data_IF_906693728741
#
_entry.id   IF_906693728741
#
_cell.length_a   1.000
_cell.length_b   1.000
_cell.length_c   1.000
_cell.angle_alpha   90.00
_cell.angle_beta   90.00
_cell.angle_gamma   90.00
#
_symmetry.space_group_name_H-M   'P 1'
#
loop_
_entity.id
_entity.type
_entity.pdbx_description
1 polymer ?
#
# COMPACT_ATOMS: atom_id res chain seq x y z
N UNK A 1 -3.74 -36.34 -16.21
CA UNK A 1 -3.38 -35.43 -16.22
C UNK A 1 -3.50 -33.81 -15.70
N UNK A 2 -4.60 -33.82 -14.96
CA UNK A 2 -4.81 -31.77 -14.39
C UNK A 2 -3.99 -31.92 -13.14
N UNK A 3 -3.14 -32.47 -12.53
CA UNK A 3 -2.55 -32.28 -11.02
C UNK A 3 -1.56 -31.04 -11.52
N UNK A 4 -0.81 -30.72 -12.13
CA UNK A 4 0.18 -29.93 -13.00
C UNK A 4 -0.03 -28.40 -13.47
N UNK A 5 -1.39 -27.99 -14.21
CA UNK A 5 -2.02 -27.07 -14.52
C UNK A 5 -2.39 -26.16 -12.97
N UNK A 6 -2.86 -26.92 -11.80
CA UNK A 6 -3.04 -26.22 -10.79
C UNK A 6 -1.86 -25.63 -9.83
N UNK A 7 -0.65 -26.49 -10.02
CA UNK A 7 0.50 -26.42 -9.33
C UNK A 7 0.66 -25.23 -9.75
N UNK A 8 0.94 -24.96 -11.46
CA UNK A 8 1.52 -23.93 -11.77
C UNK A 8 0.80 -22.39 -11.72
N UNK A 9 -0.53 -22.57 -11.71
CA UNK A 9 -1.62 -21.26 -11.83
C UNK A 9 -1.06 -21.33 -10.32
N UNK A 10 -0.89 -21.44 -8.94
CA UNK A 10 -1.03 -21.57 -7.76
C UNK A 10 0.57 -20.62 -7.32
N UNK A 11 1.12 -21.14 -8.42
CA UNK A 11 2.83 -20.56 -8.08
C UNK A 11 2.76 -19.31 -8.77
N UNK A 12 2.65 -19.00 -9.94
CA UNK A 12 2.28 -17.74 -10.54
C UNK A 12 1.15 -16.51 -10.02
N UNK A 13 0.26 -17.00 -8.96
CA UNK A 13 -0.39 -16.30 -8.44
C UNK A 13 0.05 -15.58 -6.99
N UNK A 14 0.95 -16.37 -6.16
CA UNK A 14 2.19 -16.15 -5.48
C UNK A 14 3.41 -15.63 -6.12
N UNK A 15 3.83 -15.57 -7.40
CA UNK A 15 4.41 -14.23 -7.92
C UNK A 15 4.61 -13.36 -8.26
N UNK A 16 3.11 -13.42 -8.74
CA UNK A 16 2.40 -12.08 -8.62
C UNK A 16 2.56 -10.98 -7.91
N UNK A 17 1.76 -11.85 -6.56
CA UNK A 17 1.56 -10.98 -5.39
C UNK A 17 2.92 -10.91 -4.75
N UNK A 18 3.97 -11.61 -4.69
CA UNK A 18 5.12 -11.03 -3.96
C UNK A 18 5.74 -9.62 -4.87
N UNK A 19 5.73 -9.77 -6.30
CA UNK A 19 6.07 -8.58 -6.93
C UNK A 19 5.28 -7.19 -6.47
N UNK A 20 3.70 -7.59 -6.61
CA UNK A 20 2.79 -6.34 -6.15
C UNK A 20 3.50 -5.68 -4.67
N UNK A 21 3.38 -6.88 -3.60
CA UNK A 21 4.22 -6.25 -2.41
C UNK A 21 5.17 -5.54 -2.25
N UNK A 22 6.62 -6.33 -2.92
CA UNK A 22 7.94 -5.55 -3.12
C UNK A 22 7.53 -4.24 -3.90
N UNK A 23 6.98 -3.84 -4.98
CA UNK A 23 6.20 -2.75 -5.81
C UNK A 23 5.17 -1.48 -5.05
N UNK A 24 4.91 -2.15 -4.57
CA UNK A 24 3.69 -1.28 -3.10
C UNK A 24 4.73 -0.51 -2.04
N UNK A 25 5.47 -1.35 -1.54
CA UNK A 25 6.96 -1.29 -0.38
C UNK A 25 7.74 -0.25 -1.39
N UNK A 26 7.96 -0.19 -2.09
CA UNK A 26 8.85 0.68 -3.15
C UNK A 26 7.97 2.02 -3.21
N UNK A 27 6.94 1.99 -3.66
CA UNK A 27 6.25 3.49 -4.80
C UNK A 27 6.07 3.94 -2.90
N UNK A 28 5.52 2.98 -2.16
CA UNK A 28 4.77 3.55 -0.60
C UNK A 28 6.38 4.76 -0.12
N UNK A 29 7.18 3.80 0.51
CA UNK A 29 8.38 4.65 0.77
C UNK A 29 8.74 5.65 0.06
N UNK A 30 8.72 5.34 -0.96
CA UNK A 30 9.54 6.80 -2.65
C UNK A 30 8.10 7.88 -2.15
N UNK A 31 7.31 7.45 -1.89
CA UNK A 31 6.14 8.92 -1.67
C UNK A 31 6.30 9.50 -0.25
N UNK A 32 6.81 8.58 0.15
CA UNK A 32 6.99 8.95 1.94
C UNK A 32 8.25 10.03 1.67
N UNK A 33 9.32 9.43 1.15
CA UNK A 33 10.69 10.13 0.96
C UNK A 33 10.13 11.08 0.30
N UNK A 34 9.69 11.51 -0.81
CA UNK A 34 9.44 12.39 -1.58
C UNK A 34 8.34 14.06 -0.74
N UNK A 35 7.44 13.31 0.13
CA UNK A 35 6.41 14.62 1.33
C UNK A 35 7.15 14.70 2.29
N UNK A 36 8.28 13.76 2.64
CA UNK A 36 9.35 14.02 3.95
C UNK A 36 10.33 15.17 3.36
N UNK A 37 11.43 15.10 1.86
CA UNK A 37 11.87 15.53 1.61
C UNK A 37 11.23 17.31 1.18
N UNK A 38 10.07 16.91 1.17
CA UNK A 38 9.39 18.29 1.00
C UNK A 38 8.73 19.07 2.18
N UNK A 39 9.00 18.30 3.54
CA UNK A 39 8.28 18.88 4.69
C UNK A 39 7.29 18.75 5.04
N UNK A 40 6.23 18.20 4.01
CA UNK A 40 4.98 18.44 4.20
C UNK A 40 4.48 17.75 4.94
N UNK A 41 5.45 16.60 5.74
CA UNK A 41 5.61 15.78 7.25
C UNK A 41 6.26 14.81 7.69
N UNK A 42 6.53 14.24 9.16
CA UNK A 42 7.94 13.81 9.21
C UNK A 42 7.30 12.59 10.20
N UNK A 43 8.39 11.72 10.16
CA UNK A 43 8.02 10.36 11.32
C UNK A 43 9.16 10.96 12.60
N UNK A 44 9.10 11.15 13.66
CA UNK A 44 9.41 11.57 14.91
C UNK A 44 10.16 10.58 15.29
N UNK A 45 8.86 9.48 15.69
CA UNK A 45 9.13 8.33 15.86
C UNK A 45 9.49 7.20 15.17
N UNK A 46 10.35 6.65 14.85
CA UNK A 46 11.14 5.72 13.83
C UNK A 46 12.25 5.06 13.97
N UNK A 47 12.16 3.70 13.33
CA UNK A 47 13.40 2.70 13.82
C UNK A 47 15.10 3.43 12.95
N UNK A 48 15.68 3.62 13.13
CA UNK A 48 17.37 4.06 12.80
C UNK A 48 17.32 5.32 12.12
N UNK A 49 16.41 6.18 12.98
CA UNK A 49 16.43 7.60 12.75
C UNK A 49 17.43 8.55 12.28
N UNK A 50 18.92 8.20 12.60
CA UNK A 50 20.49 8.46 12.34
C UNK A 50 20.63 8.09 10.43
N UNK A 51 20.26 7.74 10.19
CA UNK A 51 19.92 6.97 8.52
C UNK A 51 19.15 7.37 7.75
N UNK A 52 17.61 6.66 8.10
CA UNK A 52 16.50 7.14 7.41
C UNK A 52 15.64 8.03 7.76
N UNK A 53 15.77 9.21 7.18
CA UNK A 53 14.06 10.17 7.24
C UNK A 53 12.61 9.65 6.95
N UNK A 54 12.63 8.40 6.55
CA UNK A 54 10.91 7.59 6.45
C UNK A 54 10.80 6.76 7.54
N UNK A 55 9.91 5.85 8.10
CA UNK A 55 9.80 4.64 8.51
C UNK A 55 10.02 3.82 8.12
N UNK A 56 11.23 2.86 8.14
CA UNK A 56 11.57 1.75 7.60
C UNK A 56 10.82 0.69 7.89
N UNK A 57 10.13 0.48 9.40
CA UNK A 57 9.22 -0.41 9.89
C UNK A 57 8.30 -0.13 8.93
N UNK A 58 7.39 0.42 8.79
CA UNK A 58 6.23 0.38 8.06
C UNK A 58 6.54 0.42 6.66
N UNK A 59 7.83 0.54 5.61
CA UNK A 59 8.08 -0.57 4.66
C UNK A 59 8.35 -1.68 4.76
N UNK A 60 8.59 -2.29 5.17
CA UNK A 60 9.41 -3.17 5.94
C UNK A 60 8.14 -4.40 6.18
N UNK A 61 7.13 -4.21 7.17
CA UNK A 61 6.65 -4.79 7.70
C UNK A 61 4.85 -4.30 7.57
N UNK A 62 4.36 -3.24 7.75
CA UNK A 62 2.94 -2.59 7.42
C UNK A 62 2.49 -2.54 6.07
N UNK A 63 3.44 -2.34 4.84
CA UNK A 63 3.12 -1.99 3.87
C UNK A 63 2.55 -3.28 3.17
N UNK A 64 3.76 -4.41 3.17
CA UNK A 64 3.82 -5.80 3.21
C UNK A 64 2.14 -6.72 3.51
N UNK A 65 2.50 -6.31 4.27
CA UNK A 65 0.97 -6.83 5.64
C UNK A 65 -0.26 -6.21 4.67
N UNK A 66 -0.24 -4.95 4.98
CA UNK A 66 -1.72 -4.67 4.24
C UNK A 66 -1.44 -4.39 2.98
N UNK A 67 -0.76 -4.60 1.78
CA UNK A 67 -1.20 -5.19 0.38
C UNK A 67 -1.03 -6.53 0.44
N UNK A 68 -0.82 -7.25 1.30
CA UNK A 68 -1.00 -9.09 1.06
C UNK A 68 -2.46 -9.01 1.73
N UNK A 69 -3.22 -8.42 2.72
CA UNK A 69 -4.67 -8.35 3.07
C UNK A 69 -5.32 -8.13 1.98
N UNK A 70 -5.04 -6.70 1.23
CA UNK A 70 -5.89 -5.92 0.82
C UNK A 70 -6.06 -6.56 -0.53
N UNK A 71 -4.83 -7.08 -0.96
CA UNK A 71 -5.13 -8.09 -2.70
C UNK A 71 -6.25 -9.40 -2.63
N UNK A 72 -5.76 -9.81 -1.19
CA UNK A 72 -6.52 -11.60 -0.79
C UNK A 72 -8.26 -10.91 -1.08
N UNK A 73 -8.29 -9.91 -0.11
CA UNK A 73 -9.69 -9.81 -0.30
C UNK A 73 -10.17 -9.51 -1.62
N UNK A 74 -9.37 -8.23 -2.05
CA UNK A 74 -9.69 -8.09 -3.50
C UNK A 74 -10.15 -8.63 -4.54
N UNK A 75 -9.62 -9.81 -4.78
CA UNK A 75 -9.84 -11.11 -5.48
C UNK A 75 -10.87 -11.31 -5.14
N UNK A 76 -11.51 -11.69 -3.91
CA UNK A 76 -13.16 -12.11 -3.78
C UNK A 76 -14.24 -11.37 -4.02
N UNK A 77 -13.66 -10.03 -4.54
CA UNK A 77 -15.19 -9.04 -4.62
C UNK A 77 -15.35 -8.88 -6.31
N UNK A 78 -16.60 -7.97 -6.31
CA UNK A 78 -16.77 -7.49 -7.46
C UNK A 78 -16.28 -6.32 -7.87
N UNK A 79 -16.44 -6.14 -8.87
CA UNK A 79 -15.57 -4.46 -9.15
C UNK A 79 -16.54 -3.77 -8.58
N UNK A 80 -17.67 -3.33 -8.08
CA UNK A 80 -18.11 -2.37 -7.59
C UNK A 80 -17.72 -2.67 -6.04
N UNK A 81 -17.98 -3.68 -5.62
CA UNK A 81 -17.62 -4.03 -4.25
C UNK A 81 -16.50 -3.63 -3.36
N UNK A 82 -15.57 -3.66 -4.38
CA UNK A 82 -13.59 -3.66 -4.59
C UNK A 82 -13.27 -2.14 -4.52
N UNK A 83 -14.11 -1.58 -5.36
CA UNK A 83 -13.98 0.25 -5.44
C UNK A 83 -14.76 0.50 -4.23
N UNK A 84 -15.63 -0.17 -3.41
CA UNK A 84 -16.02 0.27 -1.62
C UNK A 84 -15.55 0.07 -0.97
N UNK A 85 -14.67 -0.92 -1.01
CA UNK A 85 -13.64 -1.34 -0.14
C UNK A 85 -12.71 -0.63 -0.13
N UNK A 86 -12.20 0.24 -1.61
CA UNK A 86 -10.89 1.14 -1.46
C UNK A 86 -11.10 2.47 -1.05
N UNK A 87 -11.88 2.85 -1.29
CA UNK A 87 -13.04 4.03 -0.49
C UNK A 87 -13.14 3.92 1.09
N UNK A 88 -13.42 2.48 1.33
CA UNK A 88 -13.82 2.64 2.78
C UNK A 88 -12.31 2.56 3.37
N UNK A 89 -10.99 2.05 3.12
CA UNK A 89 -9.64 2.03 3.27
C UNK A 89 -9.00 3.16 3.30
N UNK A 90 -9.39 4.08 2.12
CA UNK A 90 -8.66 5.65 2.01
C UNK A 90 -9.28 6.36 3.42
N UNK A 91 -10.81 5.91 3.94
CA UNK A 91 -10.85 7.32 4.93
C UNK A 91 -10.63 5.96 5.72
N UNK A 92 -10.46 4.60 6.36
CA UNK A 92 -9.95 4.61 7.59
C UNK A 92 -8.48 4.76 7.64
N UNK A 93 -7.52 4.72 6.45
CA UNK A 93 -6.25 5.04 6.04
C UNK A 93 -5.59 6.39 7.05
N UNK A 94 -6.75 7.89 6.36
CA UNK A 94 -6.53 9.14 7.09
C UNK A 94 -7.16 9.38 8.37
N UNK A 95 -7.59 8.47 8.97
CA UNK A 95 -8.56 8.57 10.65
C UNK A 95 -7.29 7.81 11.13
N UNK A 96 -6.85 7.15 10.92
CA UNK A 96 -5.67 6.42 11.49
C UNK A 96 -4.44 7.22 11.44
N UNK A 97 -4.04 7.70 10.23
CA UNK A 97 -2.91 8.77 9.89
C UNK A 97 -3.10 9.99 11.10
N UNK A 98 -4.10 10.51 11.08
CA UNK A 98 -4.20 11.79 12.27
C UNK A 98 -4.32 11.20 13.91
N UNK A 99 -4.48 9.90 14.02
CA UNK A 99 -4.49 9.16 15.29
C UNK A 99 -2.80 9.06 15.46
N UNK A 100 -2.31 8.51 14.60
CA UNK A 100 -0.91 8.73 14.29
C UNK A 100 0.14 9.49 14.73
N UNK A 101 -0.88 10.95 14.32
CA UNK A 101 -0.35 12.08 14.33
C UNK A 101 -0.15 12.65 16.18
N UNK A 102 -1.81 12.31 16.83
CA UNK A 102 -2.02 12.54 18.20
C UNK A 102 -1.06 11.92 18.80
N UNK A 103 -0.63 10.82 18.62
CA UNK A 103 0.38 9.69 19.62
C UNK A 103 1.91 10.17 19.05
N UNK A 104 2.26 11.02 18.17
CA UNK A 104 3.48 11.70 17.37
C UNK A 104 4.34 10.97 16.90
N UNK A 105 3.75 9.80 16.42
CA UNK A 105 4.36 8.97 15.50
C UNK A 105 4.87 9.35 14.10
N UNK A 106 3.77 10.22 13.81
CA UNK A 106 3.66 11.51 12.79
C UNK A 106 3.03 12.71 12.98
N UNK A 107 3.67 13.82 12.33
CA UNK A 107 3.61 14.91 11.83
C UNK A 107 3.34 15.18 10.75
N UNK A 108 2.12 16.51 10.48
CA UNK A 108 1.96 16.67 9.72
C UNK A 108 2.75 18.09 9.09
N UNK A 109 3.11 18.96 8.78
CA UNK A 109 3.01 20.31 8.26
C UNK A 109 1.88 21.31 8.70
N UNK A 110 1.59 22.35 8.40
CA UNK A 110 0.51 23.25 8.56
C UNK A 110 -0.01 23.63 6.85
N UNK A 111 0.58 22.81 6.29
CA UNK A 111 0.44 23.14 4.96
C UNK A 111 -0.42 22.13 4.10
N UNK A 112 -0.14 20.71 5.13
CA UNK A 112 -1.16 19.81 4.52
C UNK A 112 -2.40 19.75 4.81
N UNK A 113 -3.29 19.66 3.55
CA UNK A 113 -4.48 18.93 3.41
C UNK A 113 -5.26 17.64 3.92
N UNK A 114 -5.52 17.16 5.34
CA UNK A 114 -5.93 15.39 5.10
C UNK A 114 -6.59 15.06 4.07
N UNK A 115 -7.32 15.95 3.14
CA UNK A 115 -8.07 15.51 2.08
C UNK A 115 -7.16 14.88 0.83
N UNK A 116 -6.24 15.33 1.13
CA UNK A 116 -4.31 14.29 0.22
C UNK A 116 -4.92 13.31 0.62
N UNK A 117 -4.71 12.87 2.16
CA UNK A 117 -4.39 11.21 2.95
C UNK A 117 -5.33 10.84 2.12
N UNK A 118 -6.73 11.14 2.32
CA UNK A 118 -8.04 10.43 1.45
C UNK A 118 -7.96 9.82 0.50
N UNK A 119 -7.88 10.61 -0.43
CA UNK A 119 -7.72 10.75 -1.98
C UNK A 119 -6.20 9.94 -2.09
N UNK A 120 -5.15 9.93 -1.34
CA UNK A 120 -3.63 9.47 -1.80
C UNK A 120 -4.04 7.98 -1.84
N UNK A 121 -4.34 7.60 -0.38
CA UNK A 121 -4.93 6.16 -0.22
C UNK A 121 -5.57 5.55 -1.30
N UNK A 122 -6.57 6.21 -1.59
CA UNK A 122 -7.60 5.53 -3.07
C UNK A 122 -6.94 5.32 -4.28
N UNK A 123 -5.97 6.22 -4.20
CA UNK A 123 -5.08 6.17 -5.14
C UNK A 123 -4.33 5.11 -5.63
N UNK A 124 -3.92 5.08 -3.87
CA UNK A 124 -2.46 3.78 -3.86
C UNK A 124 -3.23 2.47 -4.07
N UNK A 125 -3.98 1.79 -3.43
CA UNK A 125 -4.99 0.73 -3.18
C UNK A 125 -5.52 0.68 -4.87
N UNK A 126 -5.92 1.62 -5.15
CA UNK A 126 -6.65 1.32 -6.83
C UNK A 126 -5.62 1.22 -7.83
N UNK A 127 -4.17 1.76 -7.46
CA UNK A 127 -3.39 1.40 -8.69
C UNK A 127 -2.54 0.16 -8.08
N UNK A 128 -2.07 -0.17 -6.92
CA UNK A 128 -1.68 -1.33 -6.54
C UNK A 128 -2.66 -2.59 -7.23
N UNK A 129 -3.87 -2.34 -6.84
CA UNK A 129 -5.10 -3.59 -7.39
C UNK A 129 -5.07 -3.39 -9.15
N UNK A 130 -4.61 -2.15 -9.71
CA UNK A 130 -4.18 -2.13 -11.32
C UNK A 130 -2.87 -3.22 -12.09
N UNK A 131 -1.70 -3.18 -11.09
CA UNK A 131 -0.67 -3.54 -11.13
C UNK A 131 -0.77 -5.04 -10.86
N UNK A 132 -1.13 -5.60 -9.66
CA UNK A 132 -1.31 -7.38 -9.54
C UNK A 132 -2.60 -7.95 -10.64
N UNK A 133 -3.38 -7.12 -11.22
CA UNK A 133 -4.36 -7.48 -11.90
C UNK A 133 -3.92 -7.52 -13.40
N UNK A 134 -2.57 -6.45 -14.12
CA UNK A 134 -1.39 -6.90 -15.15
C UNK A 134 -0.73 -7.52 -14.92
N UNK A 135 -0.14 -8.11 -13.87
CA UNK A 135 0.36 -8.66 -13.79
C UNK A 135 0.04 -10.30 -14.00
N UNK A 136 -1.43 -10.81 -13.53
CA UNK A 136 -1.94 -11.95 -13.40
C UNK A 136 -2.28 -12.44 -14.93
N UNK A 137 -2.75 -11.33 -15.69
CA UNK A 137 -3.67 -11.16 -16.79
C UNK A 137 -2.51 -11.06 -17.86
N UNK A 138 -1.13 -11.26 -17.80
CA UNK A 138 -0.03 -10.79 -19.36
C UNK A 138 0.04 -12.40 -19.52
N UNK A 139 -0.66 -13.58 -19.04
CA UNK A 139 -0.21 -14.83 -19.73
C UNK A 139 -1.41 -15.48 -20.43
N UNK A 140 -2.02 -14.46 -21.23
CA UNK A 140 -2.64 -14.91 -22.33
C UNK A 140 -2.38 -15.13 -23.84
N UNK A 141 -0.74 -14.74 -23.79
CA UNK A 141 0.00 -14.69 -25.04
C UNK A 141 1.37 -15.72 -25.01
#
# INVERSE_FOLDING_TARGET
MQRKTSSFEKKNNLFALVITILFSSIIGTCLDAFFVAKQMYSFPVRPFSSIFSVNIGFTLFVLPILTTIFIQISKTLSTISRSLFIISLGICASIFEQIAERFGFFIHSLDWNHTYSLFGYMIFFSFIWKVYYFIINKKEY
#
